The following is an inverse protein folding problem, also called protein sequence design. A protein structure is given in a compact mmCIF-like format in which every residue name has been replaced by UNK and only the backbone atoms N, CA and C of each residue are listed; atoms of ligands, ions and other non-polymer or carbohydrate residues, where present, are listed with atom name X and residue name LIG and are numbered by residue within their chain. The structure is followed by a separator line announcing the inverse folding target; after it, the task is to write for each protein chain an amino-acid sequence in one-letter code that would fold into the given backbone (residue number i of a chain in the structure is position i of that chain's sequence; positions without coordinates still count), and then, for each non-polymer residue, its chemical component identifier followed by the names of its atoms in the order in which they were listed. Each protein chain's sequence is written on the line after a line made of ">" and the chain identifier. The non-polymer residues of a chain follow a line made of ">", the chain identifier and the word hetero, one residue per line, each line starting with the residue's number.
data_IF_757302506110
#
_entry.id   IF_757302506110
#
_cell.length_a   1.000
_cell.length_b   1.000
_cell.length_c   1.000
_cell.angle_alpha   90.00
_cell.angle_beta   90.00
_cell.angle_gamma   90.00
#
_symmetry.space_group_name_H-M   'P 1'
#
loop_
_entity.id
_entity.type
_entity.pdbx_description
1 polymer ?
#
# COMPACT_ATOMS: atom_id res chain seq x y z
N UNK A 1 26.04 -18.24 -11.59
CA UNK A 1 26.01 -17.21 -12.14
C UNK A 1 25.42 -16.19 -10.78
N UNK A 2 26.66 -15.84 -9.91
CA UNK A 2 26.04 -14.75 -9.28
C UNK A 2 24.74 -15.43 -8.02
N UNK A 3 25.30 -15.63 -6.96
CA UNK A 3 24.38 -16.12 -5.79
C UNK A 3 24.49 -14.62 -4.89
N UNK A 4 25.28 -13.51 -5.28
CA UNK A 4 24.58 -12.36 -4.82
C UNK A 4 24.59 -11.52 -6.22
N UNK A 5 23.50 -11.27 -6.61
CA UNK A 5 22.58 -10.22 -7.88
C UNK A 5 23.26 -8.87 -6.84
N UNK A 6 23.10 -8.23 -7.99
CA UNK A 6 23.71 -6.84 -8.02
C UNK A 6 23.40 -6.32 -6.39
N UNK A 7 23.29 -5.57 -5.37
CA UNK A 7 23.25 -5.15 -3.62
C UNK A 7 21.83 -4.29 -4.24
N UNK A 8 20.87 -5.38 -3.85
CA UNK A 8 19.36 -4.72 -3.80
C UNK A 8 18.15 -5.30 -4.42
N UNK A 9 18.41 -6.83 -4.77
CA UNK A 9 17.81 -7.76 -4.93
C UNK A 9 17.47 -9.36 -4.57
N UNK A 10 17.11 -9.87 -3.80
CA UNK A 10 16.99 -11.00 -2.88
C UNK A 10 15.87 -11.61 -3.81
N UNK A 11 16.09 -12.92 -4.62
CA UNK A 11 14.94 -13.91 -4.93
C UNK A 11 15.01 -14.76 -3.76
N UNK A 12 13.32 -14.77 -3.83
CA UNK A 12 12.62 -15.73 -2.67
C UNK A 12 12.28 -16.89 -3.28
N UNK A 13 11.04 -16.70 -4.37
CA UNK A 13 10.78 -17.99 -5.30
C UNK A 13 10.95 -17.38 -6.72
N UNK A 14 10.33 -18.27 -7.77
CA UNK A 14 10.63 -18.36 -9.22
C UNK A 14 9.67 -17.36 -9.82
N UNK A 15 8.62 -16.69 -8.44
CA UNK A 15 7.89 -15.38 -8.92
C UNK A 15 7.41 -14.54 -7.91
N UNK A 16 8.35 -14.41 -7.08
CA UNK A 16 8.52 -13.41 -5.67
C UNK A 16 10.20 -13.32 -5.64
N UNK A 17 10.58 -11.81 -5.34
CA UNK A 17 11.86 -11.23 -5.48
C UNK A 17 11.27 -10.16 -4.32
N UNK A 18 12.56 -9.52 -2.91
CA UNK A 18 12.40 -8.26 -3.03
C UNK A 18 13.18 -7.67 -3.61
N UNK A 19 12.93 -6.53 -3.98
CA UNK A 19 13.59 -5.55 -4.64
C UNK A 19 13.61 -4.30 -4.55
N UNK A 20 14.85 -3.49 -4.04
CA UNK A 20 15.00 -1.86 -3.40
C UNK A 20 13.73 -1.19 -4.35
N UNK A 21 13.03 -0.46 -4.07
CA UNK A 21 12.39 0.43 -5.01
C UNK A 21 11.96 2.07 -4.31
N UNK A 22 12.18 2.90 -4.48
CA UNK A 22 11.64 3.96 -4.05
C UNK A 22 10.94 4.53 -4.91
N UNK A 23 9.95 4.71 -4.20
CA UNK A 23 8.64 5.39 -5.15
C UNK A 23 8.45 6.99 -4.70
N UNK A 24 8.46 7.40 -5.49
CA UNK A 24 8.39 9.07 -5.29
C UNK A 24 7.08 9.30 -5.84
N UNK A 25 6.21 8.55 -6.80
CA UNK A 25 4.73 9.01 -7.59
C UNK A 25 4.45 8.23 -8.42
N UNK A 26 3.27 8.23 -8.93
CA UNK A 26 2.92 7.36 -9.91
C UNK A 26 3.53 7.49 -11.25
N UNK A 27 3.82 6.22 -11.19
CA UNK A 27 4.83 5.76 -12.29
C UNK A 27 3.82 5.55 -14.30
N UNK A 28 2.46 6.21 -14.04
CA UNK A 28 2.28 6.05 -15.04
C UNK A 28 2.40 7.92 -16.00
N UNK A 29 3.17 8.26 -15.91
CA UNK A 29 4.02 8.82 -16.89
C UNK A 29 3.32 10.36 -17.07
N UNK A 30 2.54 10.47 -16.35
CA UNK A 30 1.27 11.93 -16.53
C UNK A 30 1.75 12.78 -15.20
N UNK A 31 2.56 12.48 -14.64
CA UNK A 31 3.31 13.83 -13.09
C UNK A 31 4.58 13.08 -12.50
N UNK A 32 5.36 12.41 -13.61
CA UNK A 32 6.66 12.05 -13.02
C UNK A 32 7.67 13.46 -12.79
N UNK A 33 7.32 14.46 -13.59
CA UNK A 33 7.82 15.75 -13.59
C UNK A 33 7.09 16.84 -12.61
N UNK A 34 6.12 16.19 -11.67
CA UNK A 34 5.39 17.08 -10.98
C UNK A 34 6.06 17.27 -9.61
N UNK A 35 7.15 18.58 -9.17
CA UNK A 35 8.06 18.80 -8.04
C UNK A 35 7.44 18.40 -6.68
N UNK A 36 6.04 18.42 -7.14
CA UNK A 36 4.52 18.34 -5.86
C UNK A 36 4.32 17.37 -5.73
N UNK A 37 4.15 15.93 -6.87
CA UNK A 37 3.85 14.88 -6.36
C UNK A 37 3.67 14.37 -4.74
N UNK A 38 4.85 14.06 -4.73
CA UNK A 38 5.31 13.68 -3.21
C UNK A 38 4.27 14.47 -2.12
N UNK A 39 4.41 15.34 -1.76
CA UNK A 39 3.44 16.55 -1.03
C UNK A 39 1.97 16.27 -1.50
N UNK A 40 1.19 15.98 -2.50
CA UNK A 40 -0.07 15.77 -3.10
C UNK A 40 -0.24 14.54 -2.31
N UNK A 41 0.42 13.41 -2.37
CA UNK A 41 0.33 12.16 -2.45
C UNK A 41 0.49 12.13 -0.91
N UNK A 42 0.98 12.27 -0.02
CA UNK A 42 0.96 12.58 1.51
C UNK A 42 0.22 13.32 2.02
N UNK A 43 -0.77 14.47 1.48
CA UNK A 43 -1.59 15.39 1.68
C UNK A 43 -3.31 14.60 1.71
N UNK A 44 -3.54 13.84 0.43
CA UNK A 44 -4.45 13.12 0.21
C UNK A 44 -4.29 11.92 1.37
N UNK A 45 -3.17 11.27 1.10
CA UNK A 45 -3.30 9.47 2.32
C UNK A 45 -3.45 10.37 3.70
N UNK A 46 -2.89 11.37 4.06
CA UNK A 46 -3.13 12.38 5.69
C UNK A 46 -4.87 12.38 5.69
N UNK A 47 -5.80 13.38 4.43
CA UNK A 47 -6.98 13.30 4.80
C UNK A 47 -8.13 12.68 4.45
N UNK A 48 -7.62 11.40 3.82
CA UNK A 48 -8.14 9.96 3.44
C UNK A 48 -8.18 8.78 5.35
N UNK A 49 -7.00 9.06 5.78
CA UNK A 49 -6.52 8.74 7.38
C UNK A 49 -7.29 8.89 8.32
N UNK A 50 -7.61 10.90 8.41
CA UNK A 50 -8.83 11.54 9.15
C UNK A 50 -10.03 11.09 8.68
N UNK A 51 -10.25 10.82 7.97
CA UNK A 51 -11.63 10.84 7.31
C UNK A 51 -11.97 8.59 7.98
N UNK A 52 -11.25 8.16 7.37
CA UNK A 52 -11.49 6.41 7.83
C UNK A 52 -10.95 6.38 9.30
N UNK A 53 -10.46 7.56 10.18
CA UNK A 53 -9.95 7.75 11.66
C UNK A 53 -11.75 8.27 12.32
N UNK A 54 -12.16 9.37 11.16
CA UNK A 54 -13.46 9.41 11.62
C UNK A 54 -14.69 8.43 11.80
N UNK A 55 -14.54 7.66 10.59
CA UNK A 55 -15.40 6.02 10.64
C UNK A 55 -15.40 5.70 11.42
N UNK A 56 -13.87 4.98 12.20
CA UNK A 56 -13.69 4.14 13.10
C UNK A 56 -14.05 4.43 14.47
N UNK A 57 -14.20 5.45 14.72
CA UNK A 57 -14.96 5.99 16.24
C UNK A 57 -16.54 5.88 15.59
N UNK A 58 -17.36 6.49 14.53
CA UNK A 58 -18.62 6.17 14.81
C UNK A 58 -19.47 4.65 14.27
N UNK A 59 -18.65 4.07 14.09
CA UNK A 59 -18.67 2.44 13.15
C UNK A 59 -18.15 1.36 13.89
N UNK A 60 -19.42 0.67 15.09
CA UNK A 60 -18.67 -0.48 15.65
C UNK A 60 -18.17 -1.86 15.02
N UNK A 61 -19.07 -2.03 13.53
CA UNK A 61 -18.88 -3.20 13.26
C UNK A 61 -17.38 -3.38 12.31
N UNK A 62 -17.29 -2.27 12.00
CA UNK A 62 -16.05 -2.18 10.72
C UNK A 62 -14.94 -1.75 11.59
N UNK A 63 -14.78 -2.08 13.14
CA UNK A 63 -13.61 -1.36 13.51
C UNK A 63 -11.91 -2.57 12.92
N UNK A 64 -12.46 -3.38 12.95
CA UNK A 64 -10.94 -4.14 12.35
C UNK A 64 -10.52 -4.02 11.41
N UNK A 65 -11.17 -3.96 10.13
CA UNK A 65 -10.86 -3.82 9.15
C UNK A 65 -10.57 -2.01 8.68
N UNK A 66 -11.26 -1.17 9.47
CA UNK A 66 -10.98 -0.09 9.46
C UNK A 66 -9.49 -0.01 10.31
N UNK A 67 -9.19 -0.39 11.13
CA UNK A 67 -7.58 0.00 11.87
C UNK A 67 -6.96 -0.71 10.94
N UNK A 68 -6.93 -1.67 10.21
CA UNK A 68 -6.06 -2.24 9.19
C UNK A 68 -5.49 -0.90 8.35
N UNK A 69 -6.57 -0.37 7.69
CA UNK A 69 -6.46 0.32 6.77
C UNK A 69 -6.01 1.76 6.80
N UNK A 70 -6.14 1.85 8.38
CA UNK A 70 -5.57 3.28 8.99
C UNK A 70 -4.19 2.83 9.05
N UNK A 71 -3.67 1.84 9.66
CA UNK A 71 -2.13 1.10 10.17
C UNK A 71 -1.42 1.52 8.55
N UNK A 72 -2.19 0.71 7.89
CA UNK A 72 -1.39 0.54 6.16
C UNK A 72 -0.87 2.43 6.03
N UNK A 73 -2.33 2.81 5.79
CA UNK A 73 -2.32 4.34 5.59
C UNK A 73 -0.84 5.16 6.08
N UNK A 74 -0.85 5.27 7.85
CA UNK A 74 0.20 5.65 8.58
C UNK A 74 1.61 5.20 8.29
N UNK A 75 1.51 3.90 7.99
CA UNK A 75 2.64 3.38 7.43
C UNK A 75 3.44 3.90 6.25
N UNK A 76 2.54 4.15 5.08
CA UNK A 76 2.85 4.92 3.80
C UNK A 76 3.06 6.70 4.26
N UNK A 77 2.27 7.18 5.22
CA UNK A 77 2.34 8.74 5.38
C UNK A 77 3.95 8.96 5.95
N UNK A 78 4.08 7.77 7.31
CA UNK A 78 5.48 8.02 7.86
C UNK A 78 6.54 7.87 6.35
N UNK A 79 6.52 6.91 5.80
CA UNK A 79 7.54 6.86 5.24
C UNK A 79 7.51 8.54 4.26
N UNK A 80 6.58 8.55 3.17
CA UNK A 80 6.99 10.12 2.81
C UNK A 80 6.87 11.08 3.55
N UNK A 81 6.93 11.33 4.65
CA UNK A 81 7.00 12.15 5.70
C UNK A 81 8.89 12.42 5.53
N UNK A 82 9.41 11.18 5.94
CA UNK A 82 10.34 10.89 6.55
C UNK A 82 11.85 11.05 5.06
N UNK A 83 11.02 9.98 4.04
CA UNK A 83 12.32 9.76 2.46
C UNK A 83 11.65 10.49 1.55
N UNK A 84 10.11 11.31 1.60
CA UNK A 84 9.61 12.36 0.41
C UNK A 84 9.52 10.85 -0.43
N UNK A 85 9.27 9.99 -0.08
CA UNK A 85 9.04 8.18 -1.45
C UNK A 85 8.74 7.32 -0.09
N UNK A 86 7.93 6.73 -0.47
CA UNK A 86 7.69 5.25 -0.16
C UNK A 86 8.86 4.33 -0.52
N UNK A 87 8.80 3.04 1.04
CA UNK A 87 9.60 1.85 0.47
C UNK A 87 8.87 0.98 -0.16
N UNK A 88 9.15 -0.06 -1.63
CA UNK A 88 8.45 -0.82 -1.97
C UNK A 88 9.15 -1.63 -2.64
N UNK A 89 9.01 -3.12 -1.78
CA UNK A 89 9.99 -4.34 -1.50
C UNK A 89 9.16 -5.62 -2.57
N UNK A 90 8.50 -5.59 -2.42
CA UNK A 90 7.68 -6.67 -2.86
C UNK A 90 7.47 -6.83 -4.53
N UNK A 91 8.24 -7.76 -5.28
CA UNK A 91 8.53 -7.91 -6.31
C UNK A 91 7.16 -9.24 -6.85
N UNK A 92 6.16 -9.47 -7.51
CA UNK A 92 5.59 -10.19 -8.25
C UNK A 92 5.99 -10.31 -9.68
N UNK A 93 6.51 -11.75 -10.24
CA UNK A 93 6.79 -11.79 -11.73
C UNK A 93 6.33 -12.86 -12.11
N UNK A 94 6.29 -13.20 -13.24
CA UNK A 94 6.34 -14.18 -14.20
C UNK A 94 6.75 -13.55 -15.73
N UNK A 95 8.25 -14.67 -15.99
CA UNK A 95 8.51 -14.45 -16.92
C UNK A 95 9.29 -13.25 -16.82
N UNK A 96 9.23 -12.30 -17.89
CA UNK A 96 9.66 -10.88 -18.39
C UNK A 96 8.34 -9.90 -17.83
N UNK A 97 7.41 -10.07 -17.19
CA UNK A 97 5.95 -9.53 -17.03
C UNK A 97 5.91 -9.45 -15.08
N UNK A 98 5.91 -8.05 -14.79
CA UNK A 98 6.26 -7.77 -13.20
C UNK A 98 4.29 -6.98 -12.89
N UNK A 99 4.53 -7.26 -11.97
CA UNK A 99 3.30 -6.43 -11.31
C UNK A 99 3.91 -5.16 -11.02
N UNK A 100 3.22 -4.43 -10.25
CA UNK A 100 3.17 -3.20 -9.83
C UNK A 100 4.30 -3.45 -8.80
N UNK A 101 5.81 -3.09 -8.29
CA UNK A 101 5.73 -3.26 -6.37
C UNK A 101 4.94 -2.63 -5.74
N UNK A 102 5.50 -3.23 -4.63
CA UNK A 102 4.48 -3.00 -3.45
C UNK A 102 5.17 -2.89 -2.29
N UNK A 103 3.98 -2.48 -1.19
CA UNK A 103 5.09 -2.88 0.23
C UNK A 103 3.76 -3.30 1.07
N UNK A 104 4.23 -3.56 2.75
CA UNK A 104 3.04 -4.25 3.51
C UNK A 104 1.89 -2.96 3.89
N UNK A 105 2.54 -1.98 3.84
CA UNK A 105 1.34 -1.14 4.27
C UNK A 105 0.39 -0.82 2.86
N UNK A 106 0.41 -1.64 1.55
CA UNK A 106 -0.32 -1.49 0.44
C UNK A 106 -1.33 -3.25 0.29
N UNK A 107 -0.19 -3.57 0.73
CA UNK A 107 -1.05 -5.14 1.65
C UNK A 107 -1.98 -4.81 3.16
N UNK A 108 -2.00 -4.29 3.80
CA UNK A 108 -2.88 -3.65 5.08
C UNK A 108 -3.78 -3.92 4.50
N UNK A 109 -3.43 -2.10 3.43
CA UNK A 109 -5.31 -1.64 3.11
C UNK A 109 -5.92 -1.70 1.93
N UNK A 110 -5.04 -3.22 1.14
CA UNK A 110 -6.27 -4.11 0.01
C UNK A 110 -6.65 -4.96 1.48
N UNK A 111 -6.29 -5.73 1.90
CA UNK A 111 -6.66 -6.57 3.11
C UNK A 111 -8.06 -6.19 3.55
N UNK A 112 -7.88 -4.99 4.28
CA UNK A 112 -8.87 -4.28 5.13
C UNK A 112 -10.01 -3.72 3.86
N UNK A 113 -9.91 -2.92 2.59
CA UNK A 113 -10.57 -2.84 2.05
C UNK A 113 -11.47 -4.18 1.14
N UNK A 114 -11.08 -5.52 1.32
CA UNK A 114 -11.52 -6.27 0.87
C UNK A 114 -12.73 -7.31 1.95
N UNK A 115 -11.85 -7.01 3.40
CA UNK A 115 -12.64 -7.28 4.52
C UNK A 115 -14.29 -6.48 4.75
N UNK A 116 -13.99 -5.56 4.26
CA UNK A 116 -15.16 -4.33 4.53
C UNK A 116 -16.28 -4.63 3.57
N UNK A 117 -15.46 -5.00 2.23
CA UNK A 117 -16.25 -5.34 0.85
C UNK A 117 -17.02 -6.40 1.11
N UNK A 118 -16.70 -7.59 2.04
CA UNK A 118 -17.13 -8.73 1.95
C UNK A 118 -18.39 -8.63 3.44
N UNK A 119 -17.83 -7.91 4.41
CA UNK A 119 -19.01 -7.44 5.31
C UNK A 119 -20.12 -6.49 5.01
N UNK A 120 -19.91 -5.47 4.25
CA UNK A 120 -21.06 -4.97 4.09
C UNK A 120 -21.70 -5.09 2.77
N UNK A 121 -21.46 -6.74 2.28
CA UNK A 121 -22.55 -6.93 0.81
C UNK A 121 -23.78 -7.21 1.51
N UNK A 122 -24.86 -6.52 1.28
CA UNK A 122 -25.96 -6.86 1.09
C UNK A 122 -26.53 -8.64 1.26
N UNK A 123 -25.86 -9.02 0.04
CA UNK A 123 -25.89 -10.41 0.08
C UNK A 123 -25.58 -11.68 1.29
N UNK A 124 -25.08 -11.17 1.95
CA UNK A 124 -23.99 -12.54 3.52
C UNK A 124 -25.31 -12.15 4.40
N UNK A 125 -25.77 -12.58 5.13
CA UNK A 125 -26.68 -12.23 6.42
C UNK A 125 -25.68 -11.83 7.15
N UNK A 126 -26.15 -10.59 7.73
CA UNK A 126 -25.38 -10.07 8.47
C UNK A 126 -26.37 -11.02 9.88
N UNK A 127 -24.91 -11.41 10.62
CA UNK A 127 -24.58 -11.95 11.86
C UNK A 127 -24.37 -10.74 12.82
N UNK A 128 -25.91 -10.49 13.27
CA UNK A 128 -26.08 -9.66 14.96
C UNK A 128 -25.27 -10.58 15.75
#
# INVERSE_FOLDING_TARGET
>A
MSLIGDVGVIEVFSFLRFSTVWNTGISFGILHDFMYSNLIFCNISILITFVLFYLLIIRSSDRFPLAIIIGGSIGNIIDRVRHSAVYDFIDFYINHWHWPTFNLADSFIFLGIVIISMTTNPLLPQSH
#
